data_IF_849673583780
#
_entry.id   IF_849673583780
#
_cell.length_a   1.000
_cell.length_b   1.000
_cell.length_c   1.000
_cell.angle_alpha   90.00
_cell.angle_beta   90.00
_cell.angle_gamma   90.00
#
_symmetry.space_group_name_H-M   'P 1'
#
loop_
_entity.id
_entity.type
_entity.pdbx_description
1 polymer ?
#
# COMPACT_ATOMS: atom_id res chain seq x y z
N UNK A 1 -38.58 9.01 -63.28
CA UNK A 1 -37.57 8.15 -63.73
C UNK A 1 -36.30 7.98 -63.29
N UNK A 2 -35.99 9.40 -62.73
CA UNK A 2 -34.59 9.58 -62.22
C UNK A 2 -34.22 8.87 -60.87
N UNK A 3 -35.37 9.10 -60.13
CA UNK A 3 -34.85 8.62 -58.70
C UNK A 3 -35.18 7.14 -58.59
N UNK A 4 -35.59 6.53 -59.32
CA UNK A 4 -35.70 4.83 -59.30
C UNK A 4 -34.51 4.22 -59.99
N UNK A 5 -33.84 5.12 -60.68
CA UNK A 5 -32.49 4.51 -61.39
C UNK A 5 -31.56 4.84 -60.15
N UNK A 6 -31.24 5.93 -59.45
CA UNK A 6 -30.78 5.85 -57.94
C UNK A 6 -31.00 4.68 -57.04
N UNK A 7 -32.02 4.59 -56.58
CA UNK A 7 -32.26 3.51 -55.56
C UNK A 7 -31.72 2.18 -56.42
N UNK A 8 -32.10 1.99 -57.59
CA UNK A 8 -31.71 0.66 -58.17
C UNK A 8 -30.19 0.13 -58.22
N UNK A 9 -29.16 1.30 -58.77
CA UNK A 9 -27.93 1.68 -58.52
C UNK A 9 -27.17 1.12 -56.84
N UNK A 10 -28.03 1.73 -56.24
CA UNK A 10 -27.53 1.48 -54.71
C UNK A 10 -28.26 0.38 -54.08
N UNK A 11 -28.80 -0.52 -54.72
CA UNK A 11 -29.35 -1.60 -54.53
C UNK A 11 -28.03 -2.77 -55.31
N UNK A 12 -27.99 -2.46 -56.04
CA UNK A 12 -27.09 -3.39 -56.77
C UNK A 12 -25.35 -3.14 -56.39
N UNK A 13 -24.76 -1.35 -55.75
CA UNK A 13 -23.80 -1.38 -55.43
C UNK A 13 -23.98 -1.79 -53.56
N UNK A 14 -24.74 -2.59 -52.92
CA UNK A 14 -25.29 -2.81 -52.21
C UNK A 14 -24.71 -4.58 -51.95
N UNK A 15 -25.01 -5.49 -53.10
CA UNK A 15 -25.83 -6.48 -53.17
C UNK A 15 -24.21 -6.53 -54.24
N UNK A 16 -23.22 -6.00 -54.91
CA UNK A 16 -21.84 -6.40 -55.07
C UNK A 16 -20.95 -6.00 -53.85
N UNK A 17 -21.58 -5.21 -53.14
CA UNK A 17 -20.56 -5.30 -51.70
C UNK A 17 -20.44 -6.50 -50.82
N UNK A 18 -21.53 -7.09 -50.71
CA UNK A 18 -22.10 -8.12 -49.99
C UNK A 18 -22.06 -9.69 -50.64
N UNK A 19 -21.50 -9.49 -51.81
CA UNK A 19 -21.24 -10.55 -52.82
C UNK A 19 -19.43 -10.62 -53.17
N UNK A 20 -19.12 -9.27 -52.40
CA UNK A 20 -17.53 -9.32 -52.60
C UNK A 20 -17.12 -10.19 -51.27
N UNK A 21 -18.01 -9.60 -50.03
CA UNK A 21 -17.51 -10.01 -48.64
C UNK A 21 -18.08 -11.39 -49.03
N UNK A 22 -18.87 -11.67 -49.33
CA UNK A 22 -19.13 -13.65 -49.73
C UNK A 22 -18.38 -14.43 -50.62
N UNK A 23 -17.12 -13.97 -51.54
CA UNK A 23 -16.57 -14.69 -52.37
C UNK A 23 -15.12 -14.78 -51.67
N UNK A 24 -15.04 -14.21 -50.55
CA UNK A 24 -13.78 -14.23 -49.77
C UNK A 24 -13.89 -15.70 -48.40
N UNK A 25 -15.32 -16.06 -48.35
CA UNK A 25 -15.78 -16.75 -47.13
C UNK A 25 -15.16 -18.71 -48.02
N UNK A 26 -14.80 -18.30 -49.05
CA UNK A 26 -14.43 -20.17 -49.60
C UNK A 26 -13.56 -19.74 -50.22
N UNK A 27 -12.59 -19.00 -50.50
CA UNK A 27 -11.27 -19.21 -51.29
C UNK A 27 -10.35 -20.23 -50.50
N UNK A 28 -9.70 -20.88 -51.84
CA UNK A 28 -8.69 -22.00 -51.23
C UNK A 28 -7.50 -21.39 -50.52
N UNK A 29 -6.93 -19.85 -50.63
CA UNK A 29 -6.23 -19.00 -50.10
C UNK A 29 -6.33 -19.06 -48.55
N UNK A 30 -7.67 -18.52 -48.35
CA UNK A 30 -8.47 -18.65 -47.27
C UNK A 30 -8.86 -19.96 -46.09
N UNK A 31 -8.94 -21.28 -46.75
CA UNK A 31 -8.98 -22.49 -46.58
C UNK A 31 -7.32 -22.68 -46.19
N UNK A 32 -6.29 -22.52 -46.77
CA UNK A 32 -4.45 -23.22 -46.81
C UNK A 32 -4.27 -21.63 -45.56
N UNK A 33 -5.05 -20.75 -44.86
CA UNK A 33 -4.85 -20.02 -44.07
C UNK A 33 -5.39 -20.76 -42.31
N UNK A 34 -6.41 -21.40 -42.50
CA UNK A 34 -7.03 -22.12 -41.89
C UNK A 34 -6.23 -23.49 -41.44
N UNK A 35 -5.54 -23.97 -42.30
CA UNK A 35 -4.88 -25.20 -41.92
C UNK A 35 -3.53 -24.69 -41.07
N UNK A 36 -2.63 -23.00 -41.30
CA UNK A 36 -1.85 -22.65 -40.38
C UNK A 36 -2.29 -22.62 -38.80
N UNK A 37 -3.58 -22.15 -38.89
CA UNK A 37 -3.77 -22.32 -36.84
C UNK A 37 -4.70 -23.49 -36.69
N UNK A 38 -4.58 -24.77 -36.68
CA UNK A 38 -4.75 -26.17 -36.33
C UNK A 38 -6.24 -26.05 -34.93
N UNK A 39 -5.94 -24.58 -33.87
CA UNK A 39 -6.49 -24.94 -32.86
C UNK A 39 -7.22 -23.68 -32.71
N UNK A 40 -8.62 -23.68 -32.11
CA UNK A 40 -10.11 -22.83 -32.20
C UNK A 40 -9.29 -21.75 -31.31
N UNK A 41 -8.52 -21.36 -30.23
CA UNK A 41 -7.91 -20.56 -29.54
C UNK A 41 -6.45 -20.31 -29.94
N UNK A 42 -6.32 -19.05 -29.75
CA UNK A 42 -5.46 -18.03 -30.62
C UNK A 42 -4.09 -18.49 -29.34
N UNK A 43 -4.51 -18.47 -28.42
CA UNK A 43 -3.32 -18.63 -27.52
C UNK A 43 -2.24 -19.89 -27.94
N UNK A 44 -2.96 -21.31 -28.56
CA UNK A 44 -2.97 -22.03 -28.66
C UNK A 44 -2.31 -22.52 -30.11
N UNK A 45 -2.80 -21.81 -31.03
CA UNK A 45 -1.89 -21.35 -32.16
C UNK A 45 -0.93 -20.88 -32.01
N UNK A 46 -0.59 -19.40 -31.23
CA UNK A 46 1.12 -19.02 -30.77
C UNK A 46 1.85 -20.24 -30.12
N UNK A 47 1.27 -20.88 -29.21
CA UNK A 47 2.52 -22.05 -28.64
C UNK A 47 2.49 -22.93 -29.71
N UNK A 48 1.61 -23.28 -31.39
CA UNK A 48 2.23 -24.52 -31.97
C UNK A 48 3.11 -23.42 -33.35
N UNK A 49 2.66 -22.28 -33.35
CA UNK A 49 3.81 -22.15 -34.43
C UNK A 49 5.21 -21.69 -34.37
N UNK A 50 5.63 -21.61 -32.62
CA UNK A 50 6.46 -21.52 -32.00
C UNK A 50 7.40 -22.88 -31.76
N UNK A 51 6.70 -23.97 -31.12
CA UNK A 51 6.54 -25.10 -31.23
C UNK A 51 7.08 -26.03 -32.76
N UNK A 52 6.75 -25.43 -33.93
CA UNK A 52 7.00 -25.98 -34.84
C UNK A 52 8.48 -25.53 -35.29
N UNK A 53 8.68 -24.25 -34.82
CA UNK A 53 10.44 -23.97 -34.95
C UNK A 53 11.40 -24.29 -33.90
N UNK A 54 10.87 -25.11 -32.75
CA UNK A 54 11.83 -25.28 -31.87
C UNK A 54 11.92 -27.03 -31.72
N UNK A 55 11.25 -27.76 -32.04
CA UNK A 55 11.35 -29.06 -31.78
C UNK A 55 10.80 -29.78 -32.82
N UNK A 56 11.34 -31.14 -32.70
CA UNK A 56 11.77 -32.24 -33.63
C UNK A 56 10.49 -32.79 -33.63
N UNK A 57 10.76 -33.51 -35.39
CA UNK A 57 9.21 -33.76 -35.86
C UNK A 57 8.03 -34.76 -35.08
N UNK A 58 8.94 -35.82 -34.54
CA UNK A 58 8.36 -36.93 -33.25
C UNK A 58 7.48 -36.17 -32.24
N UNK A 59 8.42 -34.86 -31.61
CA UNK A 59 7.95 -34.59 -30.62
C UNK A 59 6.57 -33.39 -30.85
N UNK A 60 7.04 -33.18 -32.14
CA UNK A 60 5.69 -32.57 -32.66
C UNK A 60 4.40 -33.03 -33.21
N UNK A 61 4.33 -33.99 -33.48
CA UNK A 61 3.64 -35.16 -33.74
C UNK A 61 2.28 -35.31 -31.86
N UNK A 62 3.62 -35.60 -31.63
CA UNK A 62 3.12 -35.46 -29.74
C UNK A 62 2.25 -34.40 -29.08
N UNK A 63 2.69 -33.22 -29.18
CA UNK A 63 2.34 -31.66 -29.21
C UNK A 63 0.96 -31.63 -29.34
N UNK A 64 1.24 -31.85 -30.75
CA UNK A 64 -0.46 -32.06 -31.67
C UNK A 64 -1.27 -32.31 -31.16
N UNK A 65 -1.45 -33.91 -30.46
CA UNK A 65 -1.96 -34.62 -30.20
C UNK A 65 -2.43 -33.91 -28.27
N UNK A 66 -1.77 -33.90 -27.54
CA UNK A 66 -1.59 -32.93 -26.41
C UNK A 66 -2.60 -31.93 -26.75
N UNK A 67 -1.80 -30.59 -27.60
CA UNK A 67 -2.46 -29.25 -27.44
C UNK A 67 -4.41 -29.64 -27.91
N UNK A 68 -4.72 -30.30 -28.86
CA UNK A 68 -5.95 -30.94 -29.24
C UNK A 68 -6.74 -31.49 -28.05
N UNK A 69 -6.44 -31.84 -27.32
CA UNK A 69 -6.39 -32.81 -26.04
C UNK A 69 -7.21 -31.41 -25.51
N UNK A 70 -6.05 -30.02 -24.97
CA UNK A 70 -6.07 -29.29 -24.42
C UNK A 70 -7.11 -28.11 -25.03
N UNK A 71 -7.22 -28.20 -26.27
CA UNK A 71 -8.33 -27.60 -27.15
C UNK A 71 -9.78 -27.31 -26.75
N UNK A 72 -10.19 -28.78 -26.61
CA UNK A 72 -11.37 -29.20 -26.39
C UNK A 72 -11.83 -28.95 -25.01
N UNK A 73 -10.60 -29.62 -23.84
CA UNK A 73 -11.01 -29.02 -22.46
C UNK A 73 -10.99 -27.43 -22.52
N UNK A 74 -10.43 -26.66 -22.89
CA UNK A 74 -10.72 -25.07 -22.89
C UNK A 74 -12.12 -24.60 -23.60
N UNK A 75 -12.15 -24.97 -24.56
CA UNK A 75 -13.78 -25.09 -25.29
C UNK A 75 -14.86 -25.62 -24.15
N UNK A 76 -14.41 -26.85 -23.63
CA UNK A 76 -15.55 -27.08 -22.49
C UNK A 76 -15.62 -26.25 -21.48
N UNK A 77 -14.29 -26.17 -20.98
CA UNK A 77 -14.48 -24.28 -19.93
C UNK A 77 -15.05 -23.55 -20.04
N UNK A 78 -15.00 -23.11 -21.15
CA UNK A 78 -15.90 -21.77 -21.84
C UNK A 78 -17.26 -22.25 -21.86
N UNK A 79 -17.91 -23.44 -22.28
CA UNK A 79 -19.51 -23.36 -22.12
C UNK A 79 -19.83 -23.88 -20.70
N UNK A 80 -19.37 -24.64 -19.51
CA UNK A 80 -19.36 -24.51 -18.46
C UNK A 80 -19.04 -23.16 -17.65
N UNK A 81 -18.66 -22.26 -17.60
CA UNK A 81 -18.30 -21.14 -17.40
C UNK A 81 -19.28 -19.99 -17.83
N UNK A 82 -19.67 -20.46 -19.07
CA UNK A 82 -21.13 -19.50 -19.66
C UNK A 82 -22.50 -20.25 -18.89
N UNK A 83 -22.54 -21.12 -18.08
CA UNK A 83 -23.68 -22.43 -17.58
C UNK A 83 -23.60 -21.42 -16.80
N UNK A 84 -22.44 -20.83 -15.57
CA UNK A 84 -22.62 -20.47 -14.34
C UNK A 84 -21.79 -21.67 -13.55
N UNK A 85 -21.83 -22.78 -14.00
CA UNK A 85 -21.56 -24.01 -13.03
C UNK A 85 -20.21 -24.30 -12.02
N UNK A 86 -19.34 -23.03 -12.62
CA UNK A 86 -17.63 -23.08 -12.17
C UNK A 86 -17.36 -21.66 -10.77
N UNK A 87 -18.17 -21.44 -9.81
CA UNK A 87 -18.21 -20.70 -9.09
C UNK A 87 -17.04 -20.80 -8.10
N UNK A 88 -16.17 -21.89 -8.17
CA UNK A 88 -15.07 -22.17 -7.12
C UNK A 88 -13.89 -21.90 -8.10
N UNK A 89 -13.91 -21.49 -9.45
CA UNK A 89 -12.94 -22.02 -10.55
C UNK A 89 -12.26 -23.28 -10.37
N UNK A 90 -12.56 -24.30 -9.98
CA UNK A 90 -11.64 -25.80 -9.81
C UNK A 90 -11.21 -26.23 -11.22
N UNK A 91 -12.28 -25.81 -12.25
CA UNK A 91 -12.24 -26.91 -13.37
C UNK A 91 -11.34 -25.65 -14.28
N UNK A 92 -11.11 -24.62 -14.01
CA UNK A 92 -10.43 -23.74 -14.65
C UNK A 92 -8.90 -23.68 -13.97
N UNK A 93 -8.68 -23.97 -12.93
CA UNK A 93 -7.59 -24.26 -12.15
C UNK A 93 -6.86 -25.66 -13.00
N UNK A 94 -7.48 -26.51 -12.55
CA UNK A 94 -7.17 -27.61 -13.46
C UNK A 94 -6.58 -27.88 -15.51
N UNK A 95 -7.39 -27.25 -15.66
CA UNK A 95 -7.52 -27.05 -17.22
C UNK A 95 -5.69 -26.32 -17.49
N UNK A 96 -5.82 -24.87 -16.76
CA UNK A 96 -4.40 -24.57 -16.52
C UNK A 96 -3.13 -25.11 -16.00
N UNK A 97 -3.08 -26.37 -15.27
CA UNK A 97 -2.35 -27.09 -14.77
C UNK A 97 -1.79 -28.09 -15.78
N UNK A 98 -2.86 -28.50 -16.34
CA UNK A 98 -2.92 -29.40 -17.66
C UNK A 98 -2.10 -28.58 -19.07
N UNK A 99 -2.25 -27.64 -19.34
CA UNK A 99 -1.88 -26.56 -20.44
C UNK A 99 0.06 -26.64 -19.03
N UNK A 100 0.22 -25.62 -18.62
CA UNK A 100 1.52 -25.82 -18.01
C UNK A 100 2.04 -27.00 -17.75
N UNK A 101 1.48 -27.93 -17.47
CA UNK A 101 2.47 -29.20 -17.04
C UNK A 101 2.45 -29.70 -18.96
N UNK A 102 1.82 -29.43 -19.77
CA UNK A 102 2.08 -30.15 -21.36
C UNK A 102 3.57 -29.03 -21.91
N UNK A 103 3.11 -27.79 -21.59
CA UNK A 103 4.34 -27.00 -22.20
C UNK A 103 5.42 -27.03 -21.08
N UNK A 104 5.79 -27.45 -19.59
CA UNK A 104 6.77 -27.87 -19.38
C UNK A 104 7.49 -29.34 -20.07
N UNK A 105 6.62 -30.60 -20.00
CA UNK A 105 7.30 -31.75 -20.83
C UNK A 105 7.69 -31.03 -22.37
N UNK A 106 7.44 -30.08 -22.68
CA UNK A 106 8.18 -29.56 -24.26
C UNK A 106 8.62 -28.37 -24.05
N UNK A 107 9.22 -28.13 -22.79
CA UNK A 107 10.48 -27.39 -22.48
C UNK A 107 9.85 -25.90 -23.23
N UNK A 108 8.52 -25.62 -23.10
CA UNK A 108 7.93 -24.11 -23.67
C UNK A 108 7.78 -23.05 -23.00
N UNK A 109 7.83 -23.52 -21.68
CA UNK A 109 7.14 -22.70 -20.22
C UNK A 109 7.65 -21.29 -20.58
N UNK A 110 8.73 -20.86 -21.48
CA UNK A 110 9.27 -19.46 -21.21
C UNK A 110 7.86 -18.73 -22.16
N UNK A 111 7.17 -19.41 -23.22
CA UNK A 111 6.39 -18.76 -23.89
C UNK A 111 5.56 -18.29 -23.13
N UNK A 112 4.96 -19.49 -22.56
CA UNK A 112 3.75 -19.56 -21.27
C UNK A 112 3.70 -18.17 -20.70
N UNK A 113 4.64 -17.76 -19.88
CA UNK A 113 5.02 -16.57 -18.88
C UNK A 113 4.98 -14.76 -20.05
N UNK A 114 5.22 -15.18 -21.03
CA UNK A 114 4.76 -14.11 -22.17
C UNK A 114 4.03 -13.89 -22.40
N UNK A 115 3.27 -14.92 -22.45
CA UNK A 115 1.34 -14.74 -23.02
C UNK A 115 0.75 -14.35 -21.58
N UNK A 116 0.86 -15.10 -20.65
CA UNK A 116 0.21 -14.92 -19.49
C UNK A 116 0.48 -13.09 -18.89
N UNK A 117 1.13 -12.30 -19.33
CA UNK A 117 1.35 -10.84 -19.27
C UNK A 117 0.55 -10.14 -20.31
N UNK A 118 -0.06 -11.13 -20.99
CA UNK A 118 -0.96 -10.42 -22.41
C UNK A 118 -2.34 -10.73 -21.69
N UNK A 119 -2.70 -11.32 -21.58
CA UNK A 119 -4.33 -11.99 -21.20
C UNK A 119 -5.39 -11.08 -20.25
N UNK A 120 -3.96 -10.25 -19.13
CA UNK A 120 -4.21 -9.82 -17.83
C UNK A 120 -4.81 -8.53 -17.84
N UNK A 121 -5.37 -8.25 -19.00
CA UNK A 121 -6.02 -6.86 -19.59
C UNK A 121 -7.30 -6.71 -19.70
N UNK A 122 -7.84 -7.62 -19.15
CA UNK A 122 -9.50 -8.15 -19.44
C UNK A 122 -10.13 -8.89 -18.08
N UNK A 123 -10.09 -8.40 -16.96
CA UNK A 123 -11.25 -8.93 -16.03
C UNK A 123 -9.95 -8.91 -14.80
N UNK A 124 -9.84 -7.91 -13.44
CA UNK A 124 -9.55 -8.39 -12.20
C UNK A 124 -10.55 -9.71 -11.75
N UNK A 125 -9.30 -10.52 -11.63
CA UNK A 125 -9.50 -11.33 -10.67
C UNK A 125 -7.65 -11.59 -9.93
N UNK A 126 -7.65 -11.00 -8.92
CA UNK A 126 -6.36 -11.43 -8.13
C UNK A 126 -6.18 -12.57 -7.50
N UNK A 127 -5.52 -13.31 -8.02
CA UNK A 127 -5.17 -14.24 -7.22
C UNK A 127 -3.52 -14.95 -7.40
N UNK A 128 -2.90 -14.91 -5.99
CA UNK A 128 -1.56 -14.96 -5.74
C UNK A 128 -0.97 -16.29 -5.97
N UNK A 129 0.33 -16.20 -6.87
CA UNK A 129 1.20 -17.42 -6.77
C UNK A 129 2.70 -16.93 -7.36
N UNK A 130 2.97 -16.21 -6.60
CA UNK A 130 4.73 -16.20 -6.64
C UNK A 130 5.37 -16.55 -8.03
N UNK A 131 6.60 -15.93 -8.40
CA UNK A 131 7.88 -15.09 -8.19
C UNK A 131 8.59 -16.10 -8.70
N UNK A 132 9.95 -14.62 -9.13
CA UNK A 132 11.13 -15.43 -9.47
C UNK A 132 12.55 -14.83 -9.35
N UNK A 133 11.94 -13.41 -10.33
CA UNK A 133 12.96 -12.47 -11.08
C UNK A 133 13.41 -11.14 -10.20
N UNK A 134 13.03 -10.57 -10.15
CA UNK A 134 12.99 -9.42 -9.10
C UNK A 134 12.03 -8.37 -7.89
N UNK A 135 11.62 -9.25 -7.43
CA UNK A 135 11.19 -8.87 -5.90
C UNK A 135 12.68 -9.24 -5.05
N UNK A 136 12.85 -7.55 -4.73
CA UNK A 136 13.72 -7.38 -2.82
C UNK A 136 13.15 -8.38 -2.31
N UNK A 137 13.52 -9.20 -1.54
CA UNK A 137 12.86 -9.80 -0.50
C UNK A 137 11.57 -8.69 -0.05
N UNK A 138 10.55 -9.67 -0.04
CA UNK A 138 9.72 -8.54 0.83
C UNK A 138 9.69 -8.98 2.21
N UNK A 139 10.36 -7.58 2.90
CA UNK A 139 10.81 -8.15 4.14
C UNK A 139 9.36 -7.74 5.85
N UNK A 140 8.49 -7.87 5.02
CA UNK A 140 7.00 -7.71 5.80
C UNK A 140 6.00 -8.29 4.66
N UNK A 141 4.95 -9.08 5.33
CA UNK A 141 3.81 -9.80 4.51
C UNK A 141 2.97 -8.61 4.34
N UNK A 142 2.84 -7.70 4.88
CA UNK A 142 1.83 -6.54 4.36
C UNK A 142 2.77 -5.11 3.28
N UNK A 143 2.34 -5.40 2.55
CA UNK A 143 2.49 -4.58 0.94
C UNK A 143 2.79 -3.07 1.28
N UNK A 144 2.45 -3.14 2.51
CA UNK A 144 2.27 -0.82 2.92
C UNK A 144 2.92 -0.92 3.47
N UNK A 145 3.25 -1.48 4.41
CA UNK A 145 4.66 -1.65 5.59
C UNK A 145 6.11 -2.20 4.63
N UNK A 146 6.03 -3.03 3.32
CA UNK A 146 7.20 -3.22 2.79
C UNK A 146 7.58 -1.78 1.51
N UNK A 147 6.07 -1.37 1.23
CA UNK A 147 6.60 0.18 0.86
C UNK A 147 6.90 1.52 1.53
N UNK A 148 6.70 1.63 2.85
CA UNK A 148 7.16 2.40 3.82
C UNK A 148 8.31 2.07 4.70
N UNK A 149 8.72 0.56 4.17
CA UNK A 149 9.98 0.60 4.46
C UNK A 149 11.36 0.50 3.46
N UNK A 150 10.82 0.46 2.17
CA UNK A 150 11.49 0.84 0.63
C UNK A 150 11.38 2.66 0.69
N UNK A 151 10.62 2.98 1.57
CA UNK A 151 10.58 4.82 1.14
C UNK A 151 12.03 4.96 2.26
N UNK A 152 11.53 4.75 3.43
CA UNK A 152 12.98 4.99 4.49
C UNK A 152 14.31 4.36 4.05
N UNK A 153 14.39 3.49 3.32
CA UNK A 153 15.66 3.19 3.21
C UNK A 153 16.43 4.23 1.95
N UNK A 154 15.36 4.68 1.37
CA UNK A 154 15.32 6.02 0.27
C UNK A 154 15.48 6.74 0.96
N UNK A 155 15.59 7.29 2.37
CA UNK A 155 15.35 8.35 2.97
C UNK A 155 16.28 9.02 3.87
N UNK A 156 17.45 8.56 3.36
CA UNK A 156 18.70 8.48 3.68
C UNK A 156 19.35 8.29 5.91
N UNK A 157 18.36 8.04 6.19
CA UNK A 157 18.12 7.35 7.77
C UNK A 157 19.33 6.68 7.82
N UNK A 158 19.77 7.13 9.16
CA UNK A 158 21.08 6.43 9.99
C UNK A 158 20.62 4.68 10.35
N UNK A 159 21.59 4.21 9.66
CA UNK A 159 21.68 2.67 10.16
C UNK A 159 21.07 2.32 11.77
N UNK A 160 21.13 3.07 12.62
CA UNK A 160 20.65 2.80 13.77
C UNK A 160 18.93 2.91 14.02
N UNK A 161 18.65 4.21 13.38
CA UNK A 161 17.31 4.84 12.90
C UNK A 161 16.40 3.84 12.31
N UNK A 162 17.03 3.09 11.29
CA UNK A 162 16.70 2.35 10.25
C UNK A 162 16.42 0.94 11.32
N UNK A 163 17.20 0.35 12.17
CA UNK A 163 17.27 -0.58 13.02
C UNK A 163 16.26 -0.47 13.77
N UNK A 164 15.57 0.47 14.47
CA UNK A 164 14.45 0.87 15.31
C UNK A 164 13.09 0.75 14.74
N UNK A 165 13.07 1.96 13.19
CA UNK A 165 12.10 1.46 12.62
C UNK A 165 11.71 0.31 12.00
N UNK A 166 12.51 -0.63 11.80
CA UNK A 166 12.04 -2.07 11.55
C UNK A 166 11.68 -2.81 12.58
N UNK A 167 12.31 -2.58 13.47
CA UNK A 167 11.43 -3.29 14.66
C UNK A 167 10.51 -2.46 15.34
N UNK A 168 9.84 -1.52 14.81
CA UNK A 168 8.71 -0.98 14.93
C UNK A 168 7.49 -1.17 13.86
N UNK A 169 7.90 -1.32 12.92
CA UNK A 169 7.55 -2.02 11.79
C UNK A 169 6.54 -3.30 12.06
N UNK A 170 7.99 -4.34 12.54
CA UNK A 170 7.48 -5.64 13.06
C UNK A 170 7.10 -6.21 14.09
N UNK A 171 6.80 -4.90 15.79
CA UNK A 171 5.76 -4.64 16.15
C UNK A 171 4.52 -4.60 15.53
N UNK A 172 4.34 -3.10 14.29
CA UNK A 172 3.01 -3.41 13.71
C UNK A 172 2.41 -4.26 13.31
N UNK A 173 3.13 -4.68 12.51
CA UNK A 173 2.57 -6.36 11.76
C UNK A 173 2.15 -7.28 12.69
N UNK A 174 3.11 -7.68 14.11
CA UNK A 174 2.63 -8.33 15.35
C UNK A 174 0.69 -7.86 15.49
N UNK A 175 0.61 -6.66 15.49
CA UNK A 175 -0.81 -6.09 16.19
C UNK A 175 -1.72 -6.40 15.40
N UNK A 176 -1.38 -6.17 13.87
CA UNK A 176 -2.11 -6.73 12.55
C UNK A 176 -2.61 -7.69 12.56
N UNK A 177 -1.80 -8.89 12.95
CA UNK A 177 -1.73 -10.43 13.00
C UNK A 177 -3.24 -10.90 14.65
N UNK A 178 -2.93 -10.04 15.48
CA UNK A 178 -3.08 -10.14 16.76
C UNK A 178 -4.64 -9.87 16.55
N UNK A 179 -5.13 -8.79 15.22
CA UNK A 179 -6.06 -8.37 15.27
C UNK A 179 -6.90 -8.88 14.21
N UNK A 180 -6.08 -9.29 13.43
CA UNK A 180 -6.98 -10.84 12.09
C UNK A 180 -7.40 -11.95 13.28
N UNK A 181 -6.29 -12.51 14.01
CA UNK A 181 -7.05 -13.63 14.89
C UNK A 181 -8.35 -13.32 15.81
N UNK A 182 -8.38 -11.70 16.11
CA UNK A 182 -9.28 -11.20 17.21
C UNK A 182 -11.05 -11.49 16.08
N UNK A 183 -10.51 -10.92 14.42
CA UNK A 183 -11.88 -10.86 13.70
C UNK A 183 -11.81 -12.47 13.66
N UNK A 184 -11.08 -13.63 13.42
CA UNK A 184 -11.38 -14.89 12.81
C UNK A 184 -12.05 -15.27 14.11
N UNK A 185 -11.52 -15.21 15.22
CA UNK A 185 -12.45 -15.77 16.51
C UNK A 185 -14.24 -15.19 17.03
N UNK A 186 -14.61 -14.08 16.14
CA UNK A 186 -15.68 -13.57 16.27
C UNK A 186 -16.41 -14.18 15.20
N UNK A 187 -15.81 -14.18 13.95
CA UNK A 187 -16.55 -14.97 12.95
C UNK A 187 -16.39 -16.07 13.21
N UNK A 188 -16.15 -17.49 13.71
CA UNK A 188 -16.15 -18.74 14.10
C UNK A 188 -17.34 -18.26 15.23
N UNK A 189 -17.55 -17.64 16.14
CA UNK A 189 -18.37 -17.71 17.30
C UNK A 189 -19.56 -17.32 16.57
N UNK A 190 -20.18 -16.49 15.74
CA UNK A 190 -20.88 -15.95 14.49
C UNK A 190 -21.80 -16.97 13.83
N UNK A 191 -20.71 -17.79 13.50
CA UNK A 191 -20.91 -18.80 12.33
C UNK A 191 -21.35 -20.48 13.01
N UNK A 192 -20.75 -20.46 14.08
CA UNK A 192 -20.91 -21.94 15.05
C UNK A 192 -22.05 -21.59 15.75
N UNK A 193 -22.85 -20.24 15.55
CA UNK A 193 -24.10 -20.45 16.27
C UNK A 193 -25.33 -19.97 15.29
N UNK A 194 -24.92 -19.71 14.41
CA UNK A 194 -26.07 -20.35 13.54
C UNK A 194 -26.31 -21.42 12.94
N UNK A 195 -25.34 -22.28 13.27
CA UNK A 195 -25.88 -24.24 13.12
C UNK A 195 -26.14 -24.69 14.25
N UNK A 196 -26.46 -24.06 15.55
CA UNK A 196 -27.40 -24.41 16.48
C UNK A 196 -28.58 -23.64 16.98
N UNK A 197 -29.40 -23.20 16.28
CA UNK A 197 -30.58 -22.70 16.33
C UNK A 197 -31.68 -22.81 15.46
N UNK A 198 -31.06 -24.19 15.11
CA UNK A 198 -32.36 -24.96 14.07
C UNK A 198 -32.73 -26.23 15.23
N UNK A 199 -32.52 -26.07 16.21
CA UNK A 199 -32.67 -27.54 17.23
C UNK A 199 -32.92 -27.46 18.37
N UNK A 200 -33.50 -26.16 18.95
CA UNK A 200 -34.13 -26.10 20.01
C UNK A 200 -35.49 -25.04 20.29
N UNK A 201 -36.35 -26.25 20.38
CA UNK A 201 -37.83 -25.54 20.79
C UNK A 201 -38.18 -25.19 22.19
N UNK A 202 -38.56 -23.89 21.87
CA UNK A 202 -39.71 -23.30 23.17
C UNK A 202 -39.45 -23.30 24.39
N UNK A 203 -38.63 -22.59 25.47
CA UNK A 203 -38.79 -22.14 26.73
C UNK A 203 -38.58 -20.65 26.81
N UNK A 204 -40.00 -20.20 27.31
CA UNK A 204 -39.95 -18.61 27.55
C UNK A 204 -39.40 -18.10 28.53
N UNK A 205 -38.62 -18.77 29.32
CA UNK A 205 -38.18 -17.94 30.54
C UNK A 205 -36.70 -17.89 30.25
N UNK A 206 -36.34 -18.50 29.44
CA UNK A 206 -34.64 -18.60 29.32
C UNK A 206 -34.27 -17.35 28.89
N UNK A 207 -34.95 -16.72 27.67
CA UNK A 207 -34.36 -15.93 26.52
C UNK A 207 -34.50 -14.52 27.10
N UNK A 208 -34.60 -14.19 27.94
CA UNK A 208 -34.60 -12.25 28.33
C UNK A 208 -33.57 -12.40 29.38
N UNK A 209 -32.76 -13.62 29.94
CA UNK A 209 -31.73 -13.53 30.85
C UNK A 209 -29.96 -13.79 30.05
N UNK A 210 -30.49 -14.28 28.84
CA UNK A 210 -29.36 -14.96 28.45
C UNK A 210 -29.25 -13.54 26.72
N UNK A 211 -30.09 -13.62 26.44
CA UNK A 211 -30.26 -12.08 25.36
C UNK A 211 -29.51 -10.72 26.07
N UNK A 212 -29.76 -10.56 26.90
CA UNK A 212 -29.12 -9.60 27.66
C UNK A 212 -27.86 -9.59 27.89
N UNK A 213 -27.20 -10.60 28.29
CA UNK A 213 -25.75 -11.17 28.95
C UNK A 213 -24.88 -11.50 27.47
N UNK A 214 -25.94 -12.05 26.24
CA UNK A 214 -25.10 -12.21 24.62
C UNK A 214 -24.77 -10.99 23.81
N UNK A 215 -25.85 -10.18 24.42
CA UNK A 215 -25.84 -8.98 23.30
C UNK A 215 -24.86 -7.90 24.13
N UNK A 216 -24.33 -7.78 25.22
CA UNK A 216 -23.45 -7.36 25.77
C UNK A 216 -22.61 -7.67 25.58
N UNK A 217 -21.79 -8.93 25.82
CA UNK A 217 -20.23 -9.38 25.24
C UNK A 217 -19.66 -9.76 23.80
N UNK A 218 -21.36 -9.55 23.36
CA UNK A 218 -20.92 -9.17 21.68
C UNK A 218 -20.89 -7.91 21.19
N UNK A 219 -21.50 -6.80 21.62
CA UNK A 219 -21.02 -4.99 21.65
C UNK A 219 -19.77 -4.72 22.24
N UNK A 220 -19.44 -5.59 23.64
CA UNK A 220 -17.98 -5.10 24.08
C UNK A 220 -17.18 -5.85 22.85
N UNK A 221 -17.54 -7.26 22.62
CA UNK A 221 -16.10 -7.33 21.73
C UNK A 221 -15.94 -6.61 20.43
N UNK A 222 -16.92 -6.10 19.86
CA UNK A 222 -16.70 -5.02 18.69
C UNK A 222 -16.80 -4.07 18.92
N UNK A 223 -17.13 -3.11 20.44
CA UNK A 223 -16.28 -2.04 20.57
C UNK A 223 -14.88 -2.05 20.70
N UNK A 224 -13.86 -3.41 21.57
CA UNK A 224 -12.83 -3.64 21.50
C UNK A 224 -12.25 -3.91 20.15
N UNK A 225 -12.67 -4.59 19.43
CA UNK A 225 -12.65 -4.71 18.26
C UNK A 225 -12.00 -3.02 17.12
N UNK A 226 -13.03 -2.48 17.29
CA UNK A 226 -13.21 -0.69 16.71
C UNK A 226 -12.11 -0.12 17.27
N UNK A 227 -11.76 -0.34 18.46
CA UNK A 227 -10.90 0.29 19.40
C UNK A 227 -9.26 0.04 19.12
N UNK A 228 -8.97 -1.48 18.84
CA UNK A 228 -7.41 -1.93 17.99
C UNK A 228 -7.85 -1.70 16.44
N UNK A 229 -8.70 -1.59 16.28
CA UNK A 229 -8.06 -1.04 14.69
C UNK A 229 -8.27 0.49 14.76
N UNK A 230 -8.64 1.54 15.29
CA UNK A 230 -8.35 2.56 15.58
C UNK A 230 -6.47 2.72 15.86
N UNK A 231 -6.46 2.01 16.89
CA UNK A 231 -5.00 2.20 17.52
C UNK A 231 -3.92 1.19 16.68
N UNK A 232 -4.14 0.42 15.75
CA UNK A 232 -3.23 0.12 14.35
C UNK A 232 -3.57 1.34 13.65
N UNK A 233 -4.74 1.97 12.98
CA UNK A 233 -4.55 2.89 12.21
C UNK A 233 -3.73 4.01 12.64
N UNK A 234 -3.66 4.71 13.77
CA UNK A 234 -2.85 5.56 14.32
C UNK A 234 -1.53 5.28 14.38
N UNK A 235 -1.30 4.27 14.60
CA UNK A 235 0.04 3.56 14.49
C UNK A 235 0.60 3.63 13.37
N UNK A 236 0.16 3.13 12.58
CA UNK A 236 0.81 3.24 10.83
C UNK A 236 0.81 4.82 10.65
N UNK A 237 -0.40 5.65 10.75
CA UNK A 237 0.09 6.76 10.55
C UNK A 237 1.11 7.52 10.97
N UNK A 238 1.09 7.62 12.90
CA UNK A 238 2.70 8.00 13.08
C UNK A 238 3.83 7.18 12.62
N UNK A 239 3.80 6.08 12.02
CA UNK A 239 5.06 5.26 11.80
C UNK A 239 5.08 6.03 9.75
N UNK A 240 4.50 5.92 9.65
CA UNK A 240 4.29 7.06 8.08
C UNK A 240 4.58 8.54 8.00
N UNK A 241 4.11 9.27 9.18
CA UNK A 241 4.65 10.50 9.44
C UNK A 241 5.85 10.68 9.86
N UNK A 242 6.39 9.32 11.01
CA UNK A 242 8.13 9.63 11.04
C UNK A 242 8.85 9.53 9.71
N UNK A 243 8.60 8.39 8.85
CA UNK A 243 9.43 8.40 7.78
C UNK A 243 8.83 9.46 7.18
N UNK A 244 8.26 10.38 6.73
CA UNK A 244 8.01 11.63 6.10
C UNK A 244 8.50 12.50 6.60
N UNK A 245 9.17 12.28 7.99
CA UNK A 245 9.50 13.85 8.10
C UNK A 245 10.94 13.51 8.45
N UNK A 246 11.59 12.29 8.90
CA UNK A 246 12.28 11.93 8.69
C UNK A 246 13.37 11.87 7.06
N UNK A 247 12.42 11.97 6.14
CA UNK A 247 13.03 12.10 4.71
C UNK A 247 13.14 13.72 4.56
N UNK A 248 12.43 14.51 5.30
CA UNK A 248 12.12 15.97 5.00
C UNK A 248 13.41 16.44 6.09
N UNK A 249 13.72 15.82 6.86
CA UNK A 249 14.44 15.84 8.03
C UNK A 249 16.21 16.20 7.70
N UNK A 250 16.42 14.77 6.49
CA UNK A 250 17.39 14.26 6.11
C UNK A 250 17.91 15.39 5.06
N UNK A 251 16.55 15.83 4.09
CA UNK A 251 16.56 16.96 3.42
C UNK A 251 17.00 18.57 4.10
N UNK A 252 16.54 18.73 4.89
CA UNK A 252 17.25 19.42 5.65
C UNK A 252 18.23 19.20 6.81
N UNK A 253 19.20 18.05 7.29
CA UNK A 253 20.05 17.77 7.76
C UNK A 253 20.83 18.60 7.53
N UNK A 254 21.07 19.09 5.91
CA UNK A 254 21.82 20.44 5.62
C UNK A 254 21.71 21.86 6.82
N UNK A 255 20.17 21.71 7.40
CA UNK A 255 20.71 22.51 8.90
C UNK A 255 21.02 21.44 9.90
N UNK A 256 22.21 22.37 10.16
CA UNK A 256 23.00 22.13 11.46
C UNK A 256 21.90 22.03 12.68
N UNK A 257 21.08 22.58 12.47
CA UNK A 257 20.08 23.19 13.82
C UNK A 257 18.42 23.21 13.67
N UNK A 258 18.34 22.08 14.53
CA UNK A 258 16.98 21.49 14.81
C UNK A 258 16.03 22.90 14.83
N UNK A 259 16.38 24.13 15.40
CA UNK A 259 15.27 25.10 15.83
C UNK A 259 15.80 26.60 14.72
N UNK A 260 14.55 26.82 14.18
CA UNK A 260 14.77 27.52 12.79
C UNK A 260 15.50 29.20 13.10
N UNK A 261 15.59 29.54 14.51
CA UNK A 261 16.22 30.73 15.07
C UNK A 261 17.86 30.94 14.98
N UNK A 262 17.84 29.35 15.62
CA UNK A 262 19.54 29.10 15.54
C UNK A 262 20.37 28.71 13.86
N UNK A 263 19.46 28.21 12.94
CA UNK A 263 19.34 28.21 11.44
C UNK A 263 19.83 28.93 10.99
N UNK A 264 19.30 30.45 11.35
CA UNK A 264 18.94 31.62 10.46
C UNK A 264 20.32 32.56 10.93
N UNK A 265 20.50 32.43 12.35
CA UNK A 265 21.60 33.12 12.89
C UNK A 265 23.23 32.18 12.11
N UNK A 266 23.30 30.65 12.20
CA UNK A 266 24.05 30.35 11.52
C UNK A 266 24.36 30.51 10.16
N UNK A 267 23.33 30.59 9.33
CA UNK A 267 23.25 30.92 8.11
C UNK A 267 23.86 32.67 7.58
N UNK A 268 23.22 33.12 8.78
CA UNK A 268 23.96 34.79 8.64
C UNK A 268 25.29 34.47 8.62
N UNK A 269 26.45 33.77 10.25
CA UNK A 269 27.43 33.19 10.26
C UNK A 269 28.17 32.88 9.09
N UNK A 270 27.78 32.32 8.69
CA UNK A 270 28.24 31.09 6.67
C UNK A 270 28.74 32.03 6.25
N UNK A 271 27.89 33.28 5.94
CA UNK A 271 27.56 34.33 5.03
C UNK A 271 28.68 35.77 5.50
N UNK A 272 29.66 35.79 6.12
CA UNK A 272 30.36 36.67 7.16
C UNK A 272 31.57 35.81 7.42
N UNK A 273 32.29 36.59 7.20
CA UNK A 273 33.71 36.65 7.18
C UNK A 273 34.00 36.03 8.45
N UNK A 274 33.64 34.89 8.87
CA UNK A 274 34.43 34.45 10.47
C UNK A 274 35.37 33.27 9.83
N UNK A 275 36.16 33.58 11.40
CA UNK A 275 37.66 32.62 11.50
C UNK A 275 37.24 31.23 11.72
N UNK A 276 37.73 30.09 11.16
CA UNK A 276 37.21 28.68 11.71
C UNK A 276 36.96 28.75 13.34
N UNK A 277 37.83 29.04 13.57
CA UNK A 277 38.14 29.16 15.02
C UNK A 277 36.77 29.57 15.84
N UNK A 278 36.34 30.91 15.14
CA UNK A 278 35.28 31.83 15.56
C UNK A 278 34.10 31.19 15.05
N UNK A 279 33.73 30.42 13.64
CA UNK A 279 32.73 29.68 13.79
C UNK A 279 32.71 28.37 14.52
N UNK A 280 33.43 27.49 15.47
CA UNK A 280 33.42 26.38 16.14
C UNK A 280 33.01 27.21 17.14
N UNK A 281 33.54 28.54 17.74
CA UNK A 281 32.90 29.02 19.13
C UNK A 281 31.40 29.23 19.44
N UNK A 282 30.76 29.85 18.05
CA UNK A 282 30.16 30.61 17.64
C UNK A 282 29.05 29.20 17.39
N UNK A 283 29.18 28.04 16.99
CA UNK A 283 28.03 27.25 16.83
C UNK A 283 28.07 26.60 18.09
N UNK A 284 28.89 26.47 18.76
CA UNK A 284 28.80 25.81 20.71
C UNK A 284 27.94 26.79 21.24
N UNK A 285 28.22 27.99 20.86
CA UNK A 285 26.72 29.40 21.86
C UNK A 285 25.31 28.97 21.11
N UNK A 286 25.06 28.64 19.76
CA UNK A 286 24.21 28.22 19.42
C UNK A 286 23.97 26.88 19.85
N UNK A 287 24.40 26.01 19.84
CA UNK A 287 23.69 25.31 20.68
C UNK A 287 23.22 25.58 21.89
N UNK A 288 24.04 26.01 22.40
CA UNK A 288 23.95 26.50 24.00
C UNK A 288 22.67 27.58 23.84
N UNK A 289 22.03 28.01 22.71
CA UNK A 289 21.16 28.72 22.50
C UNK A 289 19.96 28.04 22.38
N UNK A 290 20.18 26.85 21.10
CA UNK A 290 18.96 25.69 21.00
C UNK A 290 18.41 25.55 22.10
N UNK A 291 19.40 24.73 23.01
CA UNK A 291 18.84 24.00 23.81
C UNK A 291 18.13 24.84 25.01
N UNK A 292 18.50 26.21 25.48
CA UNK A 292 17.75 27.14 25.66
C UNK A 292 16.22 27.35 25.58
N UNK A 293 16.22 27.41 23.43
CA UNK A 293 15.09 27.25 23.82
C UNK A 293 14.35 26.36 23.77
N UNK A 294 14.86 24.57 23.12
CA UNK A 294 13.87 23.72 23.94
C UNK A 294 13.62 23.62 25.52
N UNK A 295 14.38 23.76 26.08
CA UNK A 295 13.69 24.11 27.60
C UNK A 295 12.62 25.40 27.75
N UNK A 296 12.45 26.10 27.17
CA UNK A 296 11.38 27.18 26.94
C UNK A 296 9.98 26.65 26.84
N UNK A 297 10.19 25.82 25.15
CA UNK A 297 8.80 25.10 24.71
C UNK A 297 8.85 24.49 25.90
N UNK A 298 9.49 23.62 26.19
CA UNK A 298 9.04 22.37 27.58
C UNK A 298 7.98 23.05 28.44
N UNK A 299 8.56 24.53 28.88
CA UNK A 299 7.77 24.98 30.14
C UNK A 299 6.79 25.78 29.39
N UNK A 300 6.77 26.12 28.29
CA UNK A 300 5.05 26.79 27.73
C UNK A 300 4.47 25.44 27.40
N UNK A 301 4.80 24.31 27.05
CA UNK A 301 3.98 23.06 26.79
C UNK A 301 3.11 22.76 27.90
N UNK A 302 4.02 23.08 29.10
CA UNK A 302 3.87 22.22 30.87
C UNK A 302 2.86 23.14 30.72
N UNK A 303 2.67 24.70 30.78
CA UNK A 303 2.32 26.02 31.55
C UNK A 303 0.42 25.78 30.38
N UNK A 304 0.50 25.16 29.82
CA UNK A 304 -0.39 25.01 28.72
C UNK A 304 -1.26 24.00 28.90
N UNK A 305 -0.73 23.00 29.88
CA UNK A 305 -1.23 21.46 29.95
C UNK A 305 -2.02 22.03 31.57
N UNK A 306 -1.35 22.87 32.26
CA UNK A 306 -1.78 23.28 33.37
C UNK A 306 -2.60 23.93 32.81
N UNK A 307 -3.12 24.90 32.59
CA UNK A 307 -3.76 26.09 31.98
C UNK A 307 -5.28 25.33 31.49
N UNK A 308 -4.87 24.36 30.63
CA UNK A 308 -6.19 23.59 30.03
C UNK A 308 -6.57 22.37 31.18
N UNK A 309 -5.82 21.72 32.50
CA UNK A 309 -6.05 20.93 32.88
C UNK A 309 -7.04 21.60 34.50
N UNK A 310 -7.05 22.93 34.40
CA UNK A 310 -7.32 24.13 35.42
C UNK A 310 -8.78 24.37 34.82
N UNK A 311 -8.74 24.53 33.45
CA UNK A 311 -10.35 24.79 32.93
C UNK A 311 -11.59 23.47 33.11
N UNK A 312 -10.97 22.48 33.26
CA UNK A 312 -11.68 21.31 33.29
C UNK A 312 -11.55 20.51 34.63
N UNK A 313 -11.17 20.92 36.02
CA UNK A 313 -10.95 20.57 37.16
C UNK A 313 -11.58 22.10 37.46
N UNK A 314 -12.12 22.97 37.13
CA UNK A 314 -12.47 24.32 37.90
C UNK A 314 -14.16 24.14 38.91
N UNK A 315 -14.28 22.97 38.69
CA UNK A 315 -15.82 22.45 39.67
C UNK A 315 -15.43 22.06 41.25
N UNK A 316 -14.39 21.41 41.74
CA UNK A 316 -13.99 21.49 42.89
C UNK A 316 -12.57 21.43 42.79
N UNK A 317 -11.59 22.17 44.45
CA UNK A 317 -10.83 22.21 44.93
C UNK A 317 -9.73 22.65 44.79
N UNK A 318 -9.37 23.41 45.34
CA UNK A 318 -8.36 24.01 46.41
C UNK A 318 -7.02 24.85 46.14
N UNK A 319 -6.69 25.93 46.50
CA UNK A 319 -6.07 26.64 46.31
C UNK A 319 -4.19 26.66 46.44
N UNK A 320 -4.07 25.28 46.37
CA UNK A 320 -2.59 25.16 46.16
C UNK A 320 -1.95 24.99 45.23
N UNK A 321 -2.55 24.88 43.74
CA UNK A 321 -2.36 24.65 42.50
C UNK A 321 -1.83 26.21 42.46
N UNK A 322 -2.56 26.90 42.40
CA UNK A 322 -2.28 28.33 42.06
C UNK A 322 -1.01 29.04 42.14
N UNK A 323 0.09 28.44 43.50
CA UNK A 323 1.38 28.98 43.54
C UNK A 323 2.34 28.20 42.78
N UNK A 324 1.95 26.65 42.00
CA UNK A 324 2.94 26.29 41.06
C UNK A 324 2.77 26.85 39.61
N UNK A 325 1.76 27.09 39.66
CA UNK A 325 1.30 28.22 38.65
C UNK A 325 2.07 29.28 38.23
N UNK A 326 2.39 30.54 39.24
CA UNK A 326 2.69 31.01 39.37
C UNK A 326 4.40 31.23 39.19
N UNK A 327 4.78 29.76 39.75
CA UNK A 327 6.07 29.31 39.55
C UNK A 327 6.63 28.98 38.45
N UNK A 328 5.84 28.53 37.23
CA UNK A 328 5.89 27.63 36.11
C UNK A 328 5.87 29.06 35.19
N UNK A 329 4.64 29.99 35.25
CA UNK A 329 4.75 31.45 34.48
C UNK A 329 5.94 32.19 34.85
N UNK A 330 6.82 32.81 36.11
CA UNK A 330 7.82 33.55 36.33
C UNK A 330 8.46 32.46 35.43
N UNK A 331 8.58 31.34 35.69
CA UNK A 331 10.14 30.73 34.60
C UNK A 331 9.99 30.75 33.13
N UNK A 332 8.88 30.45 33.22
CA UNK A 332 8.59 30.72 31.11
C UNK A 332 8.96 32.10 30.82
N UNK A 333 8.82 33.16 31.87
CA UNK A 333 9.11 34.90 31.35
C UNK A 333 10.49 34.87 31.34
N UNK A 334 11.09 34.70 32.95
CA UNK A 334 12.39 34.74 32.89
C UNK A 334 13.31 33.67 32.09
N UNK A 335 12.68 32.90 31.43
CA UNK A 335 13.64 31.95 29.86
C UNK A 335 13.45 32.63 28.83
N UNK A 336 12.39 33.23 28.94
CA UNK A 336 12.27 34.23 27.33
C UNK A 336 13.05 35.48 27.27
N UNK A 337 12.72 35.98 28.35
CA UNK A 337 13.98 37.33 28.72
C UNK A 337 15.14 36.86 28.41
N UNK A 338 15.91 35.82 29.43
CA UNK A 338 17.43 34.89 29.24
C UNK A 338 17.77 34.61 27.11
N UNK A 339 16.46 34.06 26.61
CA UNK A 339 16.06 33.68 25.58
C UNK A 339 16.68 34.29 24.41
N UNK A 340 15.89 35.92 24.51
CA UNK A 340 15.72 37.18 23.42
C UNK A 340 16.89 37.75 23.79
N UNK A 341 17.26 37.69 24.97
CA UNK A 341 18.65 38.29 25.17
C UNK A 341 20.21 37.99 24.39
N UNK A 342 20.42 36.53 24.52
CA UNK A 342 20.89 36.22 23.95
C UNK A 342 20.68 36.00 22.18
N UNK A 343 19.89 35.97 22.06
CA UNK A 343 19.32 35.73 20.52
C UNK A 343 20.04 37.20 20.06
N UNK A 344 19.56 38.35 20.72
CA UNK A 344 20.06 40.11 20.57
C UNK A 344 21.23 39.90 20.25
N UNK A 345 22.19 39.78 21.72
CA UNK A 345 23.48 39.42 21.22
C UNK A 345 24.14 39.10 20.39
N UNK A 346 23.91 37.58 19.80
CA UNK A 346 23.90 36.72 18.82
C UNK A 346 24.36 37.25 17.48
N UNK A 347 22.79 38.02 17.08
CA UNK A 347 22.85 38.50 15.99
C UNK A 347 23.15 39.89 15.70
N UNK A 348 23.54 40.92 16.78
CA UNK A 348 24.42 42.18 16.66
C UNK A 348 26.08 41.50 16.72
N UNK A 349 26.11 40.47 17.20
CA UNK A 349 27.52 40.32 17.19
C UNK A 349 27.78 39.60 15.69
N UNK A 350 26.90 38.79 15.12
CA UNK A 350 26.99 38.48 13.83
C UNK A 350 26.82 39.32 12.29
N UNK A 351 25.94 40.13 12.70
CA UNK A 351 25.49 41.84 11.81
C UNK A 351 26.86 42.64 12.32
N UNK A 352 27.35 42.64 13.39
CA UNK A 352 28.68 43.63 13.33
C UNK A 352 29.55 43.37 12.48
N UNK A 353 30.03 41.87 12.26
CA UNK A 353 30.83 41.33 11.72
C UNK A 353 30.48 41.37 10.09
N UNK A 354 29.32 41.44 9.65
CA UNK A 354 28.89 41.42 8.75
C UNK A 354 29.22 42.09 7.43
N UNK A 355 28.89 43.54 8.76
CA UNK A 355 28.99 44.82 8.31
C UNK A 355 30.15 45.64 8.28
N UNK A 356 31.11 45.38 8.89
CA UNK A 356 32.49 45.37 8.82
C UNK A 356 33.05 45.08 7.23
N UNK A 357 32.72 44.37 6.39
CA UNK A 357 32.96 44.43 5.33
C UNK A 357 32.36 45.46 4.19
#
# INVERSE_FOLDING_TARGET
MRKNCLISVLTLIAVLIELSFAFNKYSKEANVKQLSKPFRMKKLNDFWEKAVLSLDESKLKNLMADLKVQDKEEVTLKKFKADGQDKDGIKEAQVRKQLAAILKKYGLSDVYKSNKHLDNNAGDVSDDSHSDQYIEKQIFRDKKLDKLWKKAQNSGLNDEQLLVLKDELRHHELKIEQYNQLIADINVSENGKKSKDDDFENSINAVMYEEEIKSVDNKDSHQALKEKHFDIKQDYKRLSDKVINSANDFKTSKQEFEETKAQTLWDLALKSDFNREELLSLREELDHFQNRIKKLRHFETQLEMETMGDKHLNQNIDSTVDDSDKHVKRKVKDLKHKVNKLHNELETRIMQRHIEL
#
